data_IF_617374226829
#
_entry.id   IF_617374226829
#
_cell.length_a   1.000
_cell.length_b   1.000
_cell.length_c   1.000
_cell.angle_alpha   90.00
_cell.angle_beta   90.00
_cell.angle_gamma   90.00
#
_symmetry.space_group_name_H-M   'P 1'
#
loop_
_entity.id
_entity.type
_entity.pdbx_description
1 polymer ?
#
# COMPACT_ATOMS: atom_id res chain seq x y z
N UNK A 1 8.67 -4.85 73.53
CA UNK A 1 8.73 -3.60 73.52
C UNK A 1 9.18 -3.27 72.53
N UNK A 2 8.63 -2.70 71.26
CA UNK A 2 8.68 -2.12 69.63
C UNK A 2 9.68 -2.78 69.35
N UNK A 3 9.44 -3.37 67.70
CA UNK A 3 9.45 -3.06 66.79
C UNK A 3 9.40 -2.24 65.51
N UNK A 4 10.69 -1.95 65.20
CA UNK A 4 10.68 -0.67 64.27
C UNK A 4 10.69 -1.13 62.91
N UNK A 5 9.74 -0.57 62.18
CA UNK A 5 9.81 -0.93 60.54
C UNK A 5 10.40 0.31 60.07
N UNK A 6 11.22 0.35 59.37
CA UNK A 6 11.59 1.36 58.45
C UNK A 6 11.72 1.24 56.99
N UNK A 7 10.84 2.50 56.53
CA UNK A 7 10.09 2.76 55.51
C UNK A 7 10.70 3.55 54.89
N UNK A 8 11.57 3.08 53.84
CA UNK A 8 12.27 3.92 52.72
C UNK A 8 11.14 4.29 51.04
N UNK A 9 11.45 5.45 51.33
CA UNK A 9 10.40 5.90 50.23
C UNK A 9 11.54 6.69 49.14
N UNK A 10 11.42 5.71 48.49
CA UNK A 10 11.99 6.19 46.88
C UNK A 10 11.82 7.49 46.65
N UNK A 11 11.69 8.73 46.83
CA UNK A 11 11.32 9.85 45.90
C UNK A 11 11.86 9.82 44.17
N UNK A 12 10.93 8.89 43.37
CA UNK A 12 10.88 9.14 41.80
C UNK A 12 11.23 10.89 41.30
N UNK A 13 12.31 11.31 41.08
CA UNK A 13 12.24 12.91 40.77
C UNK A 13 11.85 12.35 38.75
N UNK A 14 10.52 12.79 38.80
CA UNK A 14 10.06 13.11 37.10
C UNK A 14 10.44 13.98 36.26
N UNK A 15 11.65 13.63 35.53
CA UNK A 15 12.47 14.76 34.88
C UNK A 15 11.38 14.88 33.95
N UNK A 16 10.49 15.83 33.62
CA UNK A 16 9.51 16.37 32.17
C UNK A 16 10.44 15.52 31.26
N UNK A 17 9.73 15.20 30.10
CA UNK A 17 10.10 14.53 29.19
C UNK A 17 10.60 15.82 27.98
N UNK A 18 11.26 15.73 27.47
CA UNK A 18 11.60 16.35 26.57
C UNK A 18 10.46 16.52 25.47
N UNK A 19 10.00 17.83 24.89
CA UNK A 19 9.31 18.22 23.99
C UNK A 19 9.58 17.37 22.73
N UNK A 20 8.80 16.45 22.23
CA UNK A 20 9.14 15.49 20.98
C UNK A 20 9.36 16.59 19.97
N UNK A 21 10.71 16.39 19.49
CA UNK A 21 11.21 17.25 18.10
C UNK A 21 10.30 17.29 17.02
N UNK A 22 10.07 18.45 16.71
CA UNK A 22 8.75 18.95 15.83
C UNK A 22 9.38 18.03 14.15
N UNK A 23 8.14 17.42 13.78
CA UNK A 23 8.44 16.42 12.56
C UNK A 23 9.20 17.12 11.59
N UNK A 24 10.21 16.29 10.58
CA UNK A 24 11.16 16.83 9.97
C UNK A 24 9.96 17.94 8.81
N UNK A 25 10.36 18.56 7.61
CA UNK A 25 9.63 19.19 6.84
C UNK A 25 9.23 18.04 6.08
N UNK A 26 8.15 17.92 4.90
CA UNK A 26 7.86 17.21 4.23
C UNK A 26 8.53 16.99 2.72
N UNK A 27 9.63 15.85 2.54
CA UNK A 27 9.61 15.87 1.22
C UNK A 27 8.98 16.05 0.07
N UNK A 28 10.05 16.56 -0.70
CA UNK A 28 8.93 16.88 -1.85
C UNK A 28 8.92 15.35 -2.72
N UNK A 29 7.84 15.24 -3.44
CA UNK A 29 7.53 14.24 -3.91
C UNK A 29 8.51 13.70 -5.35
N UNK A 30 8.88 12.60 -5.64
CA UNK A 30 9.90 12.09 -6.83
C UNK A 30 9.03 12.91 -7.92
N UNK A 31 10.23 13.38 -8.72
CA UNK A 31 9.25 13.35 -10.16
C UNK A 31 9.31 12.26 -10.82
N UNK A 32 7.90 11.75 -11.36
CA UNK A 32 7.94 10.64 -12.05
C UNK A 32 7.87 11.38 -13.96
N UNK A 33 9.28 10.43 -14.67
CA UNK A 33 8.58 11.05 -15.97
C UNK A 33 7.53 10.18 -16.56
N UNK A 34 6.67 11.20 -17.50
CA UNK A 34 5.43 10.22 -18.17
C UNK A 34 5.82 9.63 -19.21
N UNK A 35 6.08 8.42 -18.83
CA UNK A 35 5.98 7.23 -20.23
C UNK A 35 4.51 6.92 -20.71
N UNK A 36 4.72 6.29 -21.40
CA UNK A 36 3.32 6.31 -22.72
C UNK A 36 3.69 4.72 -23.58
N UNK A 37 4.07 4.10 -22.93
CA UNK A 37 3.84 2.69 -23.89
C UNK A 37 3.14 1.86 -24.14
N UNK A 38 2.83 0.90 -25.11
CA UNK A 38 1.72 0.50 -25.68
C UNK A 38 1.26 -0.95 -24.72
N UNK A 39 0.62 -1.15 -24.59
CA UNK A 39 -0.09 -2.43 -23.76
C UNK A 39 0.56 -3.49 -24.32
N UNK A 40 1.08 -4.63 -23.40
CA UNK A 40 2.70 -5.40 -24.05
C UNK A 40 3.88 -4.95 -24.55
N UNK A 41 4.00 -3.56 -24.86
CA UNK A 41 5.29 -3.81 -25.14
C UNK A 41 6.33 -3.79 -24.44
N UNK A 42 6.53 -3.09 -22.85
CA UNK A 42 6.97 -3.06 -22.03
C UNK A 42 6.40 -3.64 -20.41
N UNK A 43 7.34 -3.96 -19.60
CA UNK A 43 6.85 -4.09 -18.08
C UNK A 43 7.76 -3.00 -17.39
N UNK A 44 7.41 -2.20 -16.32
CA UNK A 44 8.10 -1.60 -15.33
C UNK A 44 9.45 -2.30 -14.81
N UNK A 45 10.57 -1.76 -15.22
CA UNK A 45 11.92 -2.20 -14.66
C UNK A 45 11.59 -2.82 -13.38
N UNK A 46 12.40 -3.89 -12.46
CA UNK A 46 12.47 -4.44 -10.99
C UNK A 46 13.71 -3.39 -10.51
N UNK A 47 12.36 -2.72 -9.40
CA UNK A 47 13.00 -2.27 -8.23
C UNK A 47 14.36 -2.80 -7.52
N UNK A 48 14.92 -2.65 -6.00
CA UNK A 48 15.58 -3.29 -5.32
C UNK A 48 14.34 -4.19 -4.45
N UNK A 49 14.38 -5.53 -5.14
CA UNK A 49 13.46 -6.41 -4.46
C UNK A 49 13.32 -6.48 -2.67
N UNK A 50 11.85 -6.91 -2.17
CA UNK A 50 11.99 -6.61 -1.24
C UNK A 50 12.64 -8.05 -0.12
N UNK A 51 12.50 -8.17 0.43
CA UNK A 51 13.61 -9.38 1.41
C UNK A 51 12.79 -10.55 1.12
N UNK A 52 13.29 -11.92 1.66
CA UNK A 52 12.84 -13.03 1.42
C UNK A 52 11.79 -13.28 2.48
N UNK A 53 10.36 -13.83 2.29
CA UNK A 53 9.43 -14.49 3.41
C UNK A 53 10.60 -15.32 4.09
N UNK A 54 10.20 -15.73 5.39
CA UNK A 54 11.23 -16.57 6.29
C UNK A 54 9.98 -17.11 7.69
N UNK A 55 9.00 -17.91 7.44
CA UNK A 55 8.35 -17.67 8.30
C UNK A 55 8.92 -18.15 9.96
N UNK A 56 9.91 -19.25 9.66
CA UNK A 56 10.45 -19.89 10.49
C UNK A 56 11.44 -18.13 11.93
N UNK A 57 11.65 -17.48 10.86
CA UNK A 57 12.96 -16.29 11.55
C UNK A 57 11.65 -15.08 11.09
N UNK A 58 11.00 -14.48 12.16
CA UNK A 58 10.55 -12.76 11.64
C UNK A 58 11.27 -12.26 10.93
N UNK A 59 11.25 -11.52 9.79
CA UNK A 59 11.18 -10.74 8.82
C UNK A 59 11.43 -9.61 8.81
N UNK A 60 10.45 -9.03 9.60
CA UNK A 60 9.69 -7.52 10.11
C UNK A 60 11.02 -6.66 9.96
N UNK A 61 11.87 -6.73 10.81
CA UNK A 61 13.34 -5.92 11.18
C UNK A 61 13.97 -5.50 10.17
N UNK A 62 13.85 -6.50 8.84
CA UNK A 62 15.05 -7.01 7.62
C UNK A 62 13.55 -5.83 6.45
N UNK A 63 12.81 -6.38 6.61
CA UNK A 63 11.57 -5.58 5.76
C UNK A 63 11.15 -3.98 6.63
N UNK A 64 11.47 -3.86 7.56
CA UNK A 64 11.95 -1.95 7.91
C UNK A 64 13.10 -1.70 7.37
N UNK A 65 14.23 -2.22 7.49
CA UNK A 65 15.52 -1.81 7.05
C UNK A 65 14.99 -1.47 5.71
N UNK A 66 14.76 -2.22 4.99
CA UNK A 66 14.63 -2.58 3.47
C UNK A 66 13.43 -1.12 3.25
N UNK A 67 12.34 -1.27 3.79
CA UNK A 67 11.55 0.06 3.69
C UNK A 67 12.51 1.51 3.89
N UNK A 68 13.08 1.52 4.82
CA UNK A 68 13.86 2.94 5.10
C UNK A 68 14.81 3.35 3.90
N UNK A 69 15.71 2.58 3.46
CA UNK A 69 16.48 2.43 2.20
C UNK A 69 15.93 2.54 0.78
N UNK A 70 14.81 2.30 0.95
CA UNK A 70 13.93 2.66 -0.38
C UNK A 70 13.45 3.58 -0.40
N UNK A 71 12.50 3.82 1.12
CA UNK A 71 12.17 5.90 1.22
C UNK A 71 13.00 6.89 1.28
N UNK A 72 14.25 6.49 1.43
CA UNK A 72 15.25 7.66 1.12
C UNK A 72 15.86 7.58 -0.55
N UNK A 73 15.64 6.62 -0.96
CA UNK A 73 15.48 7.19 -2.68
C UNK A 73 14.52 7.36 -3.23
N UNK A 74 13.14 7.08 -2.85
CA UNK A 74 11.93 7.18 -3.58
C UNK A 74 11.01 8.31 -3.35
N UNK A 75 11.08 8.80 -2.53
CA UNK A 75 10.64 9.77 -1.36
C UNK A 75 8.75 9.27 -0.53
N UNK A 76 8.68 8.17 -1.01
CA UNK A 76 7.78 7.24 -0.55
C UNK A 76 7.61 7.26 0.93
N UNK A 77 6.84 6.79 1.65
CA UNK A 77 6.84 7.05 3.31
C UNK A 77 7.59 5.66 3.28
N UNK A 78 8.32 5.18 4.65
CA UNK A 78 9.10 3.85 4.78
C UNK A 78 7.68 2.96 5.20
N UNK A 79 6.53 3.91 5.85
CA UNK A 79 5.25 3.09 6.45
C UNK A 79 4.73 2.63 5.36
N UNK A 80 4.52 3.07 4.43
CA UNK A 80 3.86 2.67 3.06
C UNK A 80 4.46 1.73 2.20
N UNK A 81 5.50 1.62 1.91
CA UNK A 81 6.59 0.76 1.52
C UNK A 81 6.60 -0.35 2.33
N UNK A 82 6.56 -0.28 4.05
CA UNK A 82 6.91 -1.69 4.50
C UNK A 82 6.01 -2.48 3.86
N UNK A 83 4.24 -1.78 3.80
CA UNK A 83 2.93 -2.90 3.08
C UNK A 83 3.10 -3.37 2.07
N UNK A 84 3.84 -2.80 0.88
CA UNK A 84 4.13 -2.94 -0.71
C UNK A 84 5.06 -3.91 -0.49
N UNK A 85 6.13 -4.10 0.35
CA UNK A 85 7.32 -4.67 0.44
C UNK A 85 6.65 -6.28 0.92
N UNK A 86 5.83 -6.03 1.99
CA UNK A 86 5.03 -7.35 2.22
C UNK A 86 4.48 -8.12 1.60
N UNK A 87 3.75 -7.41 0.80
CA UNK A 87 2.50 -8.06 -0.39
C UNK A 87 3.72 -8.58 -1.55
N UNK A 88 4.65 -8.35 -1.84
CA UNK A 88 6.12 -8.62 -2.74
C UNK A 88 6.74 -10.02 -1.85
N UNK A 89 6.89 -9.34 -0.59
CA UNK A 89 7.46 -10.93 0.13
C UNK A 89 6.61 -12.38 0.33
N UNK A 90 5.19 -12.04 0.74
CA UNK A 90 4.33 -13.28 0.58
C UNK A 90 3.93 -13.60 -0.83
N UNK A 91 3.62 -12.78 -1.40
CA UNK A 91 3.22 -13.52 -3.28
C UNK A 91 4.20 -14.23 -3.65
N UNK A 92 5.53 -13.75 -3.66
CA UNK A 92 6.67 -14.96 -3.77
C UNK A 92 6.78 -16.44 -3.11
N UNK A 93 6.17 -16.47 -1.75
CA UNK A 93 5.86 -17.73 -1.40
C UNK A 93 4.49 -18.51 -2.06
N UNK A 94 3.54 -17.47 -1.81
CA UNK A 94 2.45 -17.83 -2.41
C UNK A 94 1.80 -18.33 -3.59
N UNK A 95 2.37 -17.42 -4.83
CA UNK A 95 2.12 -17.25 -6.29
C UNK A 95 3.71 -17.03 -6.81
N UNK A 96 5.03 -17.81 -6.57
CA UNK A 96 6.45 -17.63 -7.43
C UNK A 96 6.00 -17.14 -9.01
N UNK A 97 5.40 -18.06 -9.29
CA UNK A 97 4.67 -17.45 -10.93
C UNK A 97 4.46 -15.89 -11.32
N UNK A 98 3.87 -15.84 -10.06
CA UNK A 98 3.07 -14.11 -10.58
C UNK A 98 4.04 -13.50 -10.73
N UNK A 99 5.41 -13.32 -9.84
CA UNK A 99 6.43 -12.76 -10.47
C UNK A 99 6.11 -10.76 -9.75
N UNK A 100 5.23 -10.76 -8.87
CA UNK A 100 5.23 -9.16 -8.62
C UNK A 100 6.03 -8.46 -7.65
N UNK A 101 6.21 -7.17 -8.35
CA UNK A 101 7.49 -6.49 -7.62
C UNK A 101 6.35 -5.43 -6.97
N UNK A 102 6.62 -5.00 -5.77
CA UNK A 102 6.34 -4.05 -5.00
C UNK A 102 6.41 -2.71 -5.47
N UNK A 103 6.90 -2.31 -6.29
CA UNK A 103 6.65 -1.28 -7.26
C UNK A 103 5.15 -1.13 -7.94
N UNK A 104 4.37 -2.37 -8.35
CA UNK A 104 3.63 -1.93 -8.85
C UNK A 104 2.61 -1.64 -8.01
N UNK A 105 2.15 -2.23 -7.13
CA UNK A 105 0.98 -1.64 -5.91
C UNK A 105 1.74 -0.19 -5.30
N UNK A 106 3.09 0.04 -5.42
CA UNK A 106 3.50 1.86 -4.65
C UNK A 106 3.54 2.73 -6.65
N UNK A 107 2.83 2.12 -7.55
CA UNK A 107 2.28 2.53 -8.97
C UNK A 107 0.63 2.90 -8.79
N UNK A 108 0.54 2.02 -8.41
CA UNK A 108 -1.29 2.06 -8.67
C UNK A 108 -1.64 3.09 -7.58
N UNK A 109 -0.77 3.07 -5.90
CA UNK A 109 -1.18 4.27 -4.79
C UNK A 109 -0.58 5.33 -5.42
N UNK A 110 0.06 5.83 -6.20
CA UNK A 110 0.37 6.92 -6.56
C UNK A 110 -0.76 7.37 -7.66
N UNK A 111 -1.35 6.70 -8.47
CA UNK A 111 -1.78 7.20 -8.74
C UNK A 111 -3.56 7.33 -8.47
N UNK A 112 -3.97 6.32 -7.34
CA UNK A 112 -5.30 6.69 -6.80
C UNK A 112 -4.93 8.04 -5.90
N UNK A 113 -3.72 8.22 -5.04
CA UNK A 113 -3.81 9.65 -4.35
C UNK A 113 -3.23 10.81 -5.20
N UNK A 114 -3.36 10.35 -6.34
CA UNK A 114 -3.32 11.68 -7.30
C UNK A 114 -4.88 12.16 -7.75
N UNK A 115 -5.55 11.25 -8.13
CA UNK A 115 -6.77 10.69 -8.29
C UNK A 115 -8.08 11.41 -7.22
N UNK A 116 -7.45 10.84 -6.16
CA UNK A 116 -8.53 10.65 -4.85
C UNK A 116 -8.03 11.88 -3.76
N UNK A 117 -7.38 12.94 -4.14
CA UNK A 117 -6.25 13.98 -3.42
C UNK A 117 -6.48 13.81 -2.31
N UNK A 118 -5.69 12.28 -2.17
CA UNK A 118 -5.24 11.95 -0.58
C UNK A 118 -3.62 11.40 -0.37
N UNK A 119 -3.37 11.73 0.65
CA UNK A 119 -1.56 11.83 1.04
C UNK A 119 -1.50 10.50 1.35
N UNK A 120 -0.64 10.31 0.81
CA UNK A 120 -0.16 8.30 1.03
C UNK A 120 0.88 8.88 2.68
N UNK A 121 1.91 9.84 2.75
CA UNK A 121 2.39 10.91 3.61
C UNK A 121 1.76 10.58 5.37
N UNK A 122 0.12 11.25 4.67
CA UNK A 122 -0.52 11.18 6.36
C UNK A 122 -0.98 9.61 7.14
N UNK A 123 -0.41 8.30 6.07
CA UNK A 123 -0.71 7.46 7.16
C UNK A 123 -0.11 7.36 8.02
N UNK A 124 -0.77 6.51 9.14
CA UNK A 124 -0.21 6.45 10.22
C UNK A 124 0.57 5.21 10.52
N UNK A 125 1.41 5.12 12.04
CA UNK A 125 2.16 4.02 12.22
C UNK A 125 1.05 2.94 12.15
N UNK A 126 0.06 2.76 12.39
CA UNK A 126 -0.77 1.50 12.41
C UNK A 126 -1.24 1.19 10.88
N UNK A 127 -0.61 1.87 9.78
CA UNK A 127 -1.16 1.36 8.38
C UNK A 127 -2.75 1.98 8.02
N UNK A 128 -3.23 3.21 8.63
CA UNK A 128 -4.10 3.54 8.43
C UNK A 128 -4.54 4.63 7.72
N UNK A 129 -5.17 5.06 6.74
CA UNK A 129 -5.50 6.53 6.77
C UNK A 129 -6.07 6.98 7.10
N UNK A 130 -5.60 8.78 7.69
CA UNK A 130 -6.05 9.39 9.07
C UNK A 130 -7.71 9.60 8.84
N UNK A 131 -8.35 9.70 7.33
CA UNK A 131 -9.61 10.15 7.04
C UNK A 131 -10.01 9.06 6.12
N UNK A 132 -11.57 8.46 6.70
CA UNK A 132 -11.40 7.49 5.38
C UNK A 132 -11.46 8.00 3.70
N UNK A 133 -10.94 7.22 3.05
CA UNK A 133 -10.92 7.54 1.68
C UNK A 133 -11.67 6.78 1.25
N UNK A 134 -12.84 7.36 0.49
CA UNK A 134 -13.97 6.98 -0.18
C UNK A 134 -14.27 7.92 -1.83
N UNK A 135 -14.30 7.31 -2.81
CA UNK A 135 -14.09 7.80 -4.20
C UNK A 135 -15.40 8.55 -4.39
N UNK A 136 -15.91 9.20 -5.64
CA UNK A 136 -17.63 9.90 -6.38
C UNK A 136 -18.22 7.77 -6.37
N UNK A 137 -19.35 8.82 -6.44
CA UNK A 137 -20.59 7.50 -6.14
C UNK A 137 -19.91 6.94 -7.97
N UNK A 138 -19.98 5.62 -8.15
CA UNK A 138 -20.02 5.21 -9.81
C UNK A 138 -21.23 5.04 -10.00
N UNK A 139 -21.81 6.11 -10.19
CA UNK A 139 -23.75 6.38 -10.79
C UNK A 139 -23.77 6.55 -12.54
N UNK A 140 -22.70 6.13 -13.20
CA UNK A 140 -22.80 6.06 -14.73
C UNK A 140 -23.30 7.57 -15.27
N UNK A 141 -22.89 8.75 -14.36
CA UNK A 141 -22.36 10.35 -15.03
C UNK A 141 -21.03 10.07 -16.24
N UNK A 142 -21.06 11.29 -17.29
CA UNK A 142 -20.42 11.07 -18.03
C UNK A 142 -18.61 10.70 -17.57
N UNK A 143 -18.38 9.74 -17.52
CA UNK A 143 -17.19 9.10 -17.47
C UNK A 143 -17.24 8.23 -16.58
N UNK A 144 -17.95 7.88 -15.69
CA UNK A 144 -17.96 7.35 -14.80
C UNK A 144 -19.01 6.36 -15.07
N UNK A 145 -18.11 4.69 -14.60
CA UNK A 145 -19.09 3.92 -14.59
C UNK A 145 -20.19 3.26 -13.54
N UNK A 146 -21.22 3.16 -14.22
CA UNK A 146 -22.55 2.96 -13.22
C UNK A 146 -22.28 1.26 -12.92
N UNK A 147 -21.99 0.91 -11.59
CA UNK A 147 -21.86 -0.07 -10.26
C UNK A 147 -23.17 0.27 -9.30
N UNK A 148 -23.88 -0.44 -9.18
CA UNK A 148 -24.82 -0.57 -7.69
C UNK A 148 -24.40 -1.03 -6.80
N UNK A 149 -24.91 -0.60 -5.43
CA UNK A 149 -24.17 -1.08 -4.11
C UNK A 149 -24.24 -2.90 -4.25
N UNK A 150 -23.22 -3.62 -3.51
CA UNK A 150 -22.70 -4.68 -3.57
C UNK A 150 -22.61 -5.18 -1.89
N UNK A 151 -22.73 -4.28 -1.21
CA UNK A 151 -22.49 -4.74 -0.02
C UNK A 151 -23.29 -4.15 1.06
N UNK A 152 -24.48 -3.46 0.78
CA UNK A 152 -25.62 -2.28 1.39
C UNK A 152 -25.25 -1.44 2.17
N UNK A 153 -23.88 -1.03 1.47
CA UNK A 153 -23.43 0.72 2.17
C UNK A 153 -22.43 0.32 3.21
N UNK A 154 -22.03 -0.82 3.38
CA UNK A 154 -20.98 -1.53 4.86
C UNK A 154 -19.51 -0.56 4.59
N UNK A 155 -18.92 -1.00 3.54
CA UNK A 155 -17.44 0.03 3.18
C UNK A 155 -17.41 1.63 3.09
N UNK A 156 -18.68 1.85 2.23
CA UNK A 156 -18.51 2.87 1.52
C UNK A 156 -19.63 4.46 2.51
N UNK A 157 -20.68 3.71 2.88
CA UNK A 157 -22.01 4.30 3.68
C UNK A 157 -22.98 4.47 2.69
N UNK A 158 -22.82 4.17 1.25
CA UNK A 158 -23.98 4.57 0.12
C UNK A 158 -24.66 3.11 -0.42
N UNK A 159 -26.46 3.30 0.08
CA UNK A 159 -26.92 2.02 -0.30
C UNK A 159 -27.74 2.12 -2.00
N UNK A 160 -27.28 2.97 -2.66
CA UNK A 160 -27.13 2.89 -4.16
C UNK A 160 -26.15 2.68 -5.30
N UNK A 161 -25.35 3.22 -4.89
CA UNK A 161 -23.89 3.48 -5.77
C UNK A 161 -22.86 2.78 -4.96
N UNK A 162 -21.99 1.94 -5.14
CA UNK A 162 -20.58 1.37 -4.86
C UNK A 162 -19.46 2.86 -5.28
N UNK A 163 -18.84 3.10 -4.35
CA UNK A 163 -17.87 3.53 -4.33
C UNK A 163 -16.28 3.18 -4.50
N UNK A 164 -15.03 3.79 -4.66
CA UNK A 164 -14.09 3.22 -4.74
C UNK A 164 -13.33 3.17 -3.53
N UNK A 165 -12.76 2.20 -2.37
CA UNK A 165 -12.62 2.71 -0.98
C UNK A 165 -10.87 2.18 -0.78
N UNK A 166 -10.26 3.13 0.28
CA UNK A 166 -8.87 2.58 1.17
C UNK A 166 -7.83 3.24 -0.13
N UNK A 167 -6.29 3.41 0.24
CA UNK A 167 -5.73 4.05 -0.53
C UNK A 167 -5.21 3.47 -1.90
N UNK A 168 -5.82 2.29 -1.95
CA UNK A 168 -6.19 1.52 -3.57
C UNK A 168 -7.14 1.34 -4.13
N UNK A 169 -7.96 2.05 -3.80
CA UNK A 169 -9.07 2.64 -4.38
C UNK A 169 -10.06 0.87 -5.05
N UNK A 170 -10.46 0.07 -3.75
CA UNK A 170 -10.85 -0.68 -4.61
C UNK A 170 -12.43 -0.95 -4.25
N UNK A 171 -13.29 -1.53 -5.28
CA UNK A 171 -15.02 -1.52 -5.16
C UNK A 171 -15.29 -2.53 -4.46
N UNK A 172 -16.24 -2.27 -3.30
CA UNK A 172 -16.74 -3.47 -2.16
C UNK A 172 -17.02 -4.86 -2.91
N UNK A 173 -17.18 -5.08 -3.91
CA UNK A 173 -17.42 -6.19 -4.43
C UNK A 173 -16.29 -7.12 -4.57
N UNK A 174 -15.07 -6.24 -5.01
CA UNK A 174 -13.58 -6.65 -5.25
C UNK A 174 -13.10 -7.05 -4.32
N UNK A 175 -13.04 -6.01 -3.02
CA UNK A 175 -12.92 -6.09 -1.23
C UNK A 175 -13.19 -7.71 -1.22
N UNK A 176 -14.28 -7.52 -0.85
CA UNK A 176 -14.98 -9.20 -0.64
C UNK A 176 -14.39 -10.22 -1.09
N UNK A 177 -14.45 -10.06 -2.26
CA UNK A 177 -13.58 -11.36 -3.23
C UNK A 177 -12.31 -11.71 -2.41
N UNK A 178 -11.61 -11.03 -2.10
CA UNK A 178 -10.15 -11.20 -2.43
C UNK A 178 -9.37 -10.40 -1.07
N UNK A 179 -9.99 -9.80 -0.71
CA UNK A 179 -9.67 -9.60 0.93
C UNK A 179 -8.83 -10.12 2.23
N UNK A 180 -7.75 -9.87 2.18
CA UNK A 180 -6.86 -10.90 3.29
C UNK A 180 -6.40 -9.87 4.42
N UNK A 181 -6.28 -9.86 5.40
CA UNK A 181 -5.46 -9.54 6.57
C UNK A 181 -3.90 -9.37 7.09
N UNK A 182 -3.61 -8.60 6.67
CA UNK A 182 -2.03 -8.38 6.57
C UNK A 182 -1.47 -7.32 7.66
N UNK A 183 -1.99 -6.50 8.20
CA UNK A 183 -1.01 -5.74 9.51
C UNK A 183 -1.29 -6.50 11.30
N UNK A 184 -1.96 -7.56 10.87
CA UNK A 184 -1.90 -8.15 12.07
C UNK A 184 -2.43 -7.95 13.73
N UNK A 185 -3.15 -7.22 13.61
CA UNK A 185 -3.99 -6.75 14.87
C UNK A 185 -4.87 -7.16 15.61
N UNK A 186 -5.50 -8.45 14.91
CA UNK A 186 -6.12 -9.65 15.43
C UNK A 186 -7.72 -9.05 14.89
N UNK A 187 -8.29 -7.93 14.32
CA UNK A 187 -9.58 -7.61 13.27
C UNK A 187 -9.77 -7.97 12.22
N UNK A 188 -10.89 -7.67 11.60
CA UNK A 188 -11.20 -8.45 10.20
C UNK A 188 -10.28 -7.18 9.26
N UNK A 189 -10.08 -7.72 7.93
CA UNK A 189 -9.60 -6.99 6.72
C UNK A 189 -9.91 -5.63 7.21
N UNK A 190 -9.22 -4.31 7.03
CA UNK A 190 -10.00 -3.29 6.24
C UNK A 190 -9.20 -2.43 5.57
N UNK A 191 -9.99 -2.20 4.33
CA UNK A 191 -9.61 -1.23 3.00
C UNK A 191 -8.57 -0.39 3.37
N UNK A 192 -9.27 0.36 4.60
CA UNK A 192 -8.71 1.65 5.18
C UNK A 192 -6.86 1.60 5.50
N UNK A 193 -6.73 0.71 5.65
CA UNK A 193 -5.38 -0.05 6.38
C UNK A 193 -4.41 -0.46 4.92
N UNK A 194 -3.39 0.18 5.11
CA UNK A 194 -2.07 -0.42 3.73
C UNK A 194 -1.92 -1.66 3.92
N UNK A 195 -1.38 -1.99 4.44
CA UNK A 195 -1.09 -3.08 4.36
C UNK A 195 -2.35 -4.22 4.47
N UNK A 196 -3.53 -4.13 4.75
CA UNK A 196 -4.76 -5.08 4.13
C UNK A 196 -4.59 -5.00 3.10
N UNK A 197 -4.83 -3.27 2.39
CA UNK A 197 -5.01 -2.88 0.59
C UNK A 197 -3.94 -3.52 0.39
N UNK A 198 -2.96 -3.13 0.40
CA UNK A 198 -1.58 -3.94 -0.39
C UNK A 198 -1.81 -5.25 -0.95
N UNK A 199 -2.04 -6.25 -0.03
CA UNK A 199 -1.73 -7.27 0.16
C UNK A 199 -2.97 -7.80 -0.86
N UNK A 200 -4.26 -7.64 -0.35
CA UNK A 200 -5.20 -7.57 -1.03
C UNK A 200 -5.11 -7.50 -2.48
N UNK A 201 -4.60 -6.16 -2.82
CA UNK A 201 -4.26 -5.93 -4.52
C UNK A 201 -3.01 -6.70 -5.14
N UNK A 202 -2.06 -6.87 -4.06
CA UNK A 202 -1.30 -8.96 -4.41
C UNK A 202 -2.02 -9.60 -5.27
N UNK A 203 -2.94 -10.16 -4.35
CA UNK A 203 -3.47 -10.86 -4.38
C UNK A 203 -4.80 -11.22 -5.88
N UNK A 204 -5.22 -9.51 -5.58
CA UNK A 204 -5.97 -9.47 -6.63
C UNK A 204 -5.25 -9.63 -8.31
N UNK A 205 -4.52 -8.79 -8.23
CA UNK A 205 -3.22 -8.84 -9.35
C UNK A 205 -2.57 -10.25 -9.63
N UNK A 206 -1.92 -10.98 -9.06
CA UNK A 206 -1.62 -12.36 -9.43
C UNK A 206 -3.04 -13.70 -9.15
N UNK A 207 -4.66 -12.96 -9.59
CA UNK A 207 -5.38 -13.99 -9.59
C UNK A 207 -5.76 -14.31 -10.57
N UNK A 208 -5.43 -13.99 -11.79
CA UNK A 208 -5.32 -14.16 -13.24
C UNK A 208 -4.33 -15.30 -13.92
N UNK A 209 -3.53 -15.17 -13.14
CA UNK A 209 -2.20 -16.79 -13.45
C UNK A 209 -1.17 -15.86 -14.75
N UNK A 210 -1.65 -14.50 -14.49
CA UNK A 210 -0.14 -13.41 -15.41
C UNK A 210 0.58 -13.37 -14.20
N UNK A 211 2.33 -13.51 -15.79
CA UNK A 211 3.40 -13.27 -14.88
C UNK A 211 3.30 -12.39 -15.03
N UNK A 212 3.58 -11.01 -14.03
CA UNK A 212 4.03 -9.54 -14.16
C UNK A 212 5.13 -9.44 -14.29
N UNK A 213 6.09 -10.37 -14.67
CA UNK A 213 7.46 -10.18 -14.54
C UNK A 213 8.06 -9.57 -15.86
N UNK A 214 6.70 -10.25 -16.59
CA UNK A 214 6.57 -9.87 -18.26
C UNK A 214 5.94 -8.87 -18.79
N UNK A 215 6.07 -8.04 -19.80
CA UNK A 215 5.47 -7.15 -20.77
C UNK A 215 3.69 -7.42 -20.34
N UNK A 216 3.45 -8.97 -21.35
CA UNK A 216 2.00 -9.22 -21.43
C UNK A 216 1.24 -9.20 -20.52
N UNK A 217 2.08 -10.10 -19.16
CA UNK A 217 1.22 -10.68 -17.53
C UNK A 217 0.88 -9.06 -16.94
N UNK A 218 2.33 -8.41 -17.20
CA UNK A 218 1.81 -7.20 -16.40
C UNK A 218 0.76 -6.31 -16.68
N UNK A 219 0.71 -5.68 -17.81
CA UNK A 219 -0.68 -5.21 -18.75
C UNK A 219 -1.82 -5.70 -18.58
N UNK A 220 -2.22 -7.21 -18.51
CA UNK A 220 -3.08 -8.13 -18.93
C UNK A 220 -3.87 -7.77 -17.40
N UNK A 221 -2.68 -7.85 -16.38
CA UNK A 221 -3.16 -7.84 -14.32
C UNK A 221 -3.11 -6.13 -14.45
N UNK A 222 -2.86 -5.00 -14.69
CA UNK A 222 -3.07 -3.86 -14.63
C UNK A 222 -4.85 -3.40 -15.23
N UNK A 223 -4.30 -3.77 -16.67
CA UNK A 223 -5.58 -3.63 -17.40
C UNK A 223 -7.13 -4.46 -16.71
N UNK A 224 -6.54 -5.61 -15.83
CA UNK A 224 -7.85 -6.00 -15.09
C UNK A 224 -8.21 -5.68 -13.78
N UNK A 225 -7.12 -5.00 -13.18
CA UNK A 225 -7.17 -4.01 -12.20
C UNK A 225 -8.21 -2.78 -12.25
N UNK A 226 -7.81 -2.14 -13.49
CA UNK A 226 -8.86 -1.32 -14.22
C UNK A 226 -8.21 -0.96 -15.76
N UNK A 227 -9.31 -0.87 -16.23
CA UNK A 227 -9.52 -1.27 -18.10
C UNK A 227 -8.83 -0.53 -18.90
N UNK A 228 -8.44 1.05 -18.53
CA UNK A 228 -8.27 2.40 -18.67
C UNK A 228 -6.93 2.15 -19.09
N UNK A 229 -6.34 1.97 -20.74
CA UNK A 229 -5.13 2.02 -20.90
C UNK A 229 -4.17 3.33 -20.68
N UNK A 230 -4.69 4.92 -20.47
CA UNK A 230 -4.04 5.88 -19.80
C UNK A 230 -3.63 5.55 -18.62
N UNK A 231 -4.99 4.71 -17.56
CA UNK A 231 -4.20 4.74 -16.21
C UNK A 231 -2.87 3.28 -15.90
N UNK A 232 -3.25 2.35 -16.88
CA UNK A 232 -1.90 1.06 -16.69
C UNK A 232 -0.94 2.30 -17.38
N UNK A 233 -0.77 3.17 -18.26
CA UNK A 233 0.48 4.09 -18.55
C UNK A 233 1.21 4.92 -17.38
N UNK A 234 -0.09 5.66 -16.92
CA UNK A 234 0.44 6.59 -15.43
C UNK A 234 0.53 5.49 -14.23
N UNK A 235 0.03 4.50 -14.24
CA UNK A 235 0.73 3.27 -13.39
C UNK A 235 2.31 2.84 -13.59
N UNK A 236 2.66 2.42 -15.51
CA UNK A 236 3.37 2.07 -15.41
C UNK A 236 4.68 2.76 -14.90
N UNK A 237 4.46 4.37 -15.78
CA UNK A 237 5.15 5.31 -15.10
C UNK A 237 6.06 5.51 -14.27
N UNK A 238 4.87 5.78 -12.51
CA UNK A 238 5.12 5.67 -11.42
C UNK A 238 5.94 4.25 -11.28
N UNK A 239 5.34 3.04 -11.58
CA UNK A 239 5.91 1.88 -11.15
C UNK A 239 7.61 2.14 -11.70
N UNK A 240 7.82 2.19 -12.54
CA UNK A 240 9.06 1.99 -13.46
C UNK A 240 10.09 3.03 -12.94
N UNK A 241 9.43 4.42 -12.66
CA UNK A 241 10.44 5.60 -11.91
C UNK A 241 10.84 5.08 -10.13
N UNK A 242 9.83 4.53 -9.41
CA UNK A 242 10.26 4.08 -8.29
C UNK A 242 11.32 2.66 -8.35
N UNK A 243 11.17 1.87 -8.95
CA UNK A 243 12.17 0.83 -9.27
C UNK A 243 13.21 1.18 -9.79
N UNK A 244 13.26 2.39 -10.30
CA UNK A 244 14.51 3.15 -10.80
C UNK A 244 15.25 3.60 -9.41
N UNK A 245 14.55 4.66 -8.90
CA UNK A 245 15.26 5.75 -7.95
C UNK A 245 15.51 4.44 -6.76
N UNK A 246 14.86 3.35 -6.50
CA UNK A 246 15.24 2.19 -5.43
C UNK A 246 16.72 1.36 -5.35
N UNK A 247 16.83 1.66 -6.79
CA UNK A 247 18.67 1.05 -7.30
C UNK A 247 19.80 1.74 -7.26
N UNK A 248 19.61 3.34 -7.89
CA UNK A 248 20.17 4.27 -8.02
C UNK A 248 21.07 4.44 -7.03
N UNK A 249 22.17 4.52 -7.32
CA UNK A 249 23.67 4.39 -6.36
C UNK A 249 23.53 5.88 -5.29
#
# INVERSE_FOLDING_TARGET
>A
MLTGVVLVVTIGIRNPAAPAAAPPPPRPALPIPEQRPQPGAESPRAGLAAPVDRPAVSDQAELDAWATRVADKTHLPARVLAAYGRAEMWMQRQKPTCHLSWATPAGIGRVEAGRGNFDLSAIGADGRVAKPVVGPPLNGSAGVPAVHDTDGGKLDGDKTWDHAIGPLQFLPSTWKKYQERANGDGGTPDPQNVDDAAFTAARYLCSGGDDLGTPAGWWRAILFYNAGVAYGQDVFSAADAYAEASVAP
#
